data_IF_108508734665
#
_entry.id   IF_108508734665
#
_cell.length_a   1.000
_cell.length_b   1.000
_cell.length_c   1.000
_cell.angle_alpha   90.00
_cell.angle_beta   90.00
_cell.angle_gamma   90.00
#
_symmetry.space_group_name_H-M   'P 1'
#
loop_
_entity.id
_entity.type
_entity.pdbx_description
1 polymer ?
#
# COMPACT_ATOMS: atom_id res chain seq x y z
N UNK A 1 16.59 -13.46 39.21
CA UNK A 1 15.87 -13.47 37.64
C UNK A 1 15.35 -12.51 37.08
N UNK A 2 16.39 -11.36 36.28
CA UNK A 2 15.62 -9.80 36.11
C UNK A 2 14.75 -9.93 35.03
N UNK A 3 13.52 -9.52 34.77
CA UNK A 3 12.94 -9.71 33.89
C UNK A 3 13.64 -8.52 32.65
N UNK A 4 13.08 -9.46 32.13
CA UNK A 4 13.98 -8.84 30.59
C UNK A 4 12.92 -7.22 29.62
N UNK A 5 13.77 -6.58 29.59
CA UNK A 5 13.02 -4.90 29.08
C UNK A 5 12.61 -5.38 27.93
N UNK A 6 11.56 -5.50 27.25
CA UNK A 6 10.97 -5.25 26.05
C UNK A 6 11.02 -3.78 25.76
N UNK A 7 12.64 -4.06 24.68
CA UNK A 7 12.79 -2.93 24.18
C UNK A 7 11.88 -2.81 22.60
N UNK A 8 11.05 -1.67 22.77
CA UNK A 8 10.19 -1.60 21.96
C UNK A 8 11.26 -0.98 20.52
N UNK A 9 10.98 -1.84 19.70
CA UNK A 9 11.53 -1.24 18.35
C UNK A 9 10.85 -0.41 18.27
N UNK A 10 11.54 0.79 17.96
CA UNK A 10 10.84 1.55 16.76
C UNK A 10 10.77 1.35 15.61
N UNK A 11 9.59 1.27 15.23
CA UNK A 11 9.66 1.00 13.59
C UNK A 11 9.97 2.12 12.85
N UNK A 12 11.34 2.29 12.55
CA UNK A 12 11.99 3.09 11.63
C UNK A 12 11.49 2.79 10.45
N UNK A 13 9.89 4.01 9.99
CA UNK A 13 9.38 3.96 8.73
C UNK A 13 10.20 3.63 7.59
N UNK A 14 9.86 2.18 7.06
CA UNK A 14 10.72 1.60 5.92
C UNK A 14 10.46 2.50 5.18
N UNK A 15 11.29 3.01 4.23
CA UNK A 15 11.74 4.26 3.17
C UNK A 15 11.07 3.67 1.91
N UNK A 16 10.27 2.78 1.71
CA UNK A 16 9.14 2.09 1.04
C UNK A 16 8.62 3.12 0.02
N UNK A 17 8.41 2.62 -1.67
CA UNK A 17 7.69 3.48 -2.31
C UNK A 17 6.29 3.71 -1.56
N UNK A 18 5.65 3.05 -1.17
CA UNK A 18 4.01 3.36 -0.22
C UNK A 18 4.43 4.71 0.68
N UNK A 19 5.25 4.10 0.99
CA UNK A 19 5.90 5.61 2.31
C UNK A 19 5.92 6.58 1.71
N UNK A 20 6.50 6.71 0.47
CA UNK A 20 7.19 7.70 -0.09
C UNK A 20 5.34 8.82 -0.25
N UNK A 21 4.65 7.68 -1.15
CA UNK A 21 3.25 7.89 -1.77
C UNK A 21 2.69 8.78 -0.76
N UNK A 22 2.72 7.88 0.27
CA UNK A 22 1.70 8.57 1.64
C UNK A 22 1.80 9.65 1.94
N UNK A 23 3.01 9.61 2.25
CA UNK A 23 3.92 11.16 2.23
C UNK A 23 3.55 12.46 1.95
N UNK A 24 3.65 11.95 0.44
CA UNK A 24 3.33 13.20 -0.71
C UNK A 24 2.27 13.58 -0.41
N UNK A 25 1.02 12.47 -0.31
CA UNK A 25 -0.21 12.77 -0.09
C UNK A 25 -0.44 13.85 1.60
N UNK A 26 -0.10 13.53 2.01
CA UNK A 26 0.03 14.13 3.78
C UNK A 26 0.57 15.47 3.30
N UNK A 27 1.39 16.13 2.97
CA UNK A 27 1.63 16.76 2.80
C UNK A 27 0.71 17.99 1.26
N UNK A 28 0.20 17.86 1.22
CA UNK A 28 -0.78 18.37 -0.21
C UNK A 28 -1.25 19.56 0.96
N UNK A 29 -0.87 20.62 0.12
CA UNK A 29 -1.38 22.07 0.80
C UNK A 29 -0.07 22.77 1.35
N UNK A 30 0.84 22.38 1.65
CA UNK A 30 2.41 22.35 2.37
C UNK A 30 2.87 23.79 1.46
N UNK A 31 2.88 24.66 1.89
CA UNK A 31 3.68 25.98 1.59
C UNK A 31 5.20 26.00 1.02
N UNK A 32 4.96 26.18 -0.78
CA UNK A 32 6.69 26.09 -0.94
C UNK A 32 7.46 27.52 -0.46
N UNK A 33 8.85 27.01 0.38
CA UNK A 33 9.47 27.85 0.30
C UNK A 33 10.92 27.57 -0.27
N UNK A 34 11.65 28.12 -1.36
CA UNK A 34 12.99 27.73 -2.18
C UNK A 34 14.18 27.50 -1.03
N UNK A 35 14.50 26.13 -0.93
CA UNK A 35 15.56 25.69 -0.12
C UNK A 35 14.78 25.38 1.23
N UNK A 36 13.63 25.16 1.60
CA UNK A 36 12.91 24.49 2.66
C UNK A 36 13.16 22.86 2.51
N UNK A 37 13.36 22.14 3.41
CA UNK A 37 13.37 20.54 3.61
C UNK A 37 12.07 20.14 4.68
N UNK A 38 11.16 20.84 4.50
CA UNK A 38 10.25 20.34 5.93
C UNK A 38 10.20 20.86 7.00
N UNK A 39 11.25 21.56 7.90
CA UNK A 39 11.38 22.58 8.85
C UNK A 39 9.78 23.69 8.77
N UNK A 40 9.66 23.84 10.47
CA UNK A 40 8.59 25.05 10.53
C UNK A 40 10.02 26.29 10.27
N UNK A 41 9.48 26.95 9.18
CA UNK A 41 9.87 27.96 8.65
C UNK A 41 9.85 29.21 9.84
N UNK A 42 11.31 29.38 10.10
CA UNK A 42 11.46 31.02 10.67
C UNK A 42 11.95 31.78 10.38
N UNK A 43 12.03 33.45 11.19
CA UNK A 43 13.02 34.83 10.69
C UNK A 43 14.37 33.93 10.35
N UNK A 44 14.92 33.51 11.48
CA UNK A 44 16.31 32.36 11.25
C UNK A 44 16.72 31.73 9.77
N UNK A 45 16.12 30.82 9.28
CA UNK A 45 15.67 30.20 8.13
C UNK A 45 15.77 30.76 7.35
N UNK A 46 14.70 32.19 7.49
CA UNK A 46 14.26 32.85 5.96
C UNK A 46 15.45 33.23 5.24
N UNK A 47 16.18 33.94 6.58
CA UNK A 47 17.16 35.11 6.81
C UNK A 47 17.99 34.15 6.12
N UNK A 48 18.71 32.75 6.71
CA UNK A 48 19.51 31.89 5.56
C UNK A 48 19.68 31.58 4.29
N UNK A 49 18.33 30.78 4.37
CA UNK A 49 17.80 30.30 2.88
C UNK A 49 17.93 32.06 1.56
N UNK A 50 17.69 33.33 2.60
CA UNK A 50 18.18 34.42 1.28
C UNK A 50 19.41 34.47 0.93
N UNK A 51 20.15 34.36 2.04
CA UNK A 51 21.44 34.86 1.95
C UNK A 51 22.44 33.81 1.12
N UNK A 52 21.83 32.26 1.24
CA UNK A 52 22.54 31.58 0.14
C UNK A 52 21.58 31.36 -1.45
N UNK A 53 20.56 31.61 -1.52
CA UNK A 53 20.17 31.89 -2.91
C UNK A 53 19.79 33.32 -2.83
N UNK A 54 20.42 34.25 -3.38
CA UNK A 54 20.14 35.95 -3.59
C UNK A 54 19.38 35.82 -4.91
N UNK A 55 19.84 35.41 -6.02
CA UNK A 55 18.65 35.03 -6.75
C UNK A 55 17.15 35.14 -7.12
N UNK A 56 16.95 34.34 -5.88
CA UNK A 56 15.42 33.39 -6.14
C UNK A 56 15.04 34.36 -4.95
N UNK A 57 15.42 35.16 -4.38
CA UNK A 57 15.18 35.74 -3.14
C UNK A 57 14.59 37.05 -3.15
N UNK A 58 14.21 37.50 -4.07
CA UNK A 58 14.04 39.16 -4.31
C UNK A 58 13.38 39.45 -3.49
N UNK A 59 12.85 41.25 -3.02
CA UNK A 59 11.78 41.74 -2.66
C UNK A 59 10.22 40.75 -2.36
N UNK A 60 9.74 40.78 -3.34
CA UNK A 60 8.56 40.41 -4.09
C UNK A 60 8.49 38.57 -3.33
N UNK A 61 9.73 37.95 -3.33
CA UNK A 61 9.63 36.80 -2.63
C UNK A 61 9.90 36.41 -1.57
N UNK A 62 10.49 37.16 -0.85
CA UNK A 62 10.32 37.38 0.49
C UNK A 62 9.18 38.06 1.10
N UNK A 63 8.59 38.86 0.58
CA UNK A 63 7.22 39.23 1.12
C UNK A 63 6.35 38.75 0.89
N UNK A 64 6.23 37.31 -0.33
CA UNK A 64 5.80 36.16 -0.28
C UNK A 64 5.89 35.18 0.88
N UNK A 65 7.20 34.63 0.90
CA UNK A 65 7.76 33.68 2.07
C UNK A 65 7.50 34.20 3.29
N UNK A 66 7.48 35.15 4.04
CA UNK A 66 7.37 35.51 5.15
C UNK A 66 5.69 35.12 5.77
N UNK A 67 4.92 35.21 4.87
CA UNK A 67 3.31 34.63 5.42
C UNK A 67 3.78 33.10 5.72
N UNK A 68 4.53 32.73 5.85
CA UNK A 68 4.59 31.29 6.04
C UNK A 68 5.76 30.92 7.42
N UNK A 69 6.18 32.37 7.72
CA UNK A 69 6.61 32.25 9.10
C UNK A 69 5.61 31.46 10.14
N UNK A 70 6.01 29.86 11.20
CA UNK A 70 5.56 29.47 11.91
C UNK A 70 4.86 28.01 11.21
N UNK A 71 4.97 27.92 9.93
CA UNK A 71 4.43 26.71 8.96
C UNK A 71 5.85 25.96 9.04
N UNK A 72 5.52 24.19 8.60
CA UNK A 72 5.92 23.53 7.37
C UNK A 72 5.95 23.80 6.27
N UNK A 73 7.63 24.35 5.78
CA UNK A 73 7.60 24.49 4.60
C UNK A 73 8.52 23.51 3.54
N UNK A 74 8.37 23.77 2.03
CA UNK A 74 9.50 22.37 1.20
C UNK A 74 9.74 23.29 0.18
N UNK A 75 10.94 22.76 0.07
CA UNK A 75 10.47 23.16 -1.89
C UNK A 75 10.52 22.05 -2.74
N UNK A 76 10.80 21.93 -3.83
CA UNK A 76 10.41 20.45 -4.85
C UNK A 76 11.31 19.38 -4.11
N UNK A 77 12.76 19.72 -4.29
CA UNK A 77 13.79 18.56 -3.88
C UNK A 77 13.21 17.95 -2.31
N UNK A 78 13.23 19.23 -1.15
CA UNK A 78 12.74 19.14 -0.09
C UNK A 78 11.70 18.08 0.78
N UNK A 79 10.51 18.04 -0.39
CA UNK A 79 9.18 16.97 -0.50
C UNK A 79 9.89 16.03 -0.19
N UNK A 80 10.74 15.43 -0.71
CA UNK A 80 11.56 14.22 -1.07
C UNK A 80 12.52 14.43 0.06
N UNK A 81 13.06 14.99 0.71
CA UNK A 81 14.26 15.03 1.47
C UNK A 81 13.33 14.63 3.07
N UNK A 82 12.38 15.73 3.16
CA UNK A 82 11.76 15.18 4.20
C UNK A 82 11.20 13.95 5.10
N UNK A 83 10.91 13.23 3.87
CA UNK A 83 10.46 11.41 4.06
C UNK A 83 12.06 11.16 3.89
N UNK A 84 12.82 11.01 3.35
CA UNK A 84 13.97 10.15 3.07
C UNK A 84 15.19 10.63 4.52
N UNK A 85 14.95 11.87 4.74
CA UNK A 85 16.35 12.18 5.71
C UNK A 85 17.31 12.70 5.38
N UNK A 86 17.33 12.29 4.36
CA UNK A 86 18.36 12.56 3.25
C UNK A 86 18.40 14.18 2.35
N UNK A 87 19.10 15.35 3.17
CA UNK A 87 18.68 16.52 1.89
C UNK A 87 19.72 16.44 1.07
N UNK A 88 18.97 16.72 -0.13
CA UNK A 88 19.10 16.83 -1.71
C UNK A 88 18.43 17.99 -2.30
N UNK A 89 19.00 18.13 -3.21
CA UNK A 89 18.67 19.04 -4.53
C UNK A 89 18.44 18.28 -5.56
N UNK A 90 17.45 18.66 -6.56
CA UNK A 90 16.96 18.53 -7.55
C UNK A 90 17.78 17.23 -8.76
N UNK A 91 19.04 18.49 -8.42
CA UNK A 91 20.42 17.90 -9.08
C UNK A 91 20.82 16.33 -8.66
N UNK A 92 21.53 16.69 -7.52
CA UNK A 92 21.80 15.47 -6.61
C UNK A 92 20.94 14.05 -6.92
N UNK A 93 19.35 14.56 -6.44
CA UNK A 93 18.58 13.45 -6.85
C UNK A 93 18.33 12.98 -8.40
N UNK A 94 18.93 13.49 -9.40
CA UNK A 94 19.06 13.15 -10.52
C UNK A 94 20.43 12.33 -10.82
N UNK A 95 21.29 12.92 -10.20
CA UNK A 95 22.39 12.08 -10.26
C UNK A 95 22.87 10.87 -9.71
N UNK A 96 22.18 10.81 -8.63
CA UNK A 96 22.41 10.27 -7.21
C UNK A 96 20.95 8.68 -8.00
N UNK A 97 20.37 8.61 -8.66
CA UNK A 97 19.27 7.88 -9.37
C UNK A 97 20.07 6.55 -9.89
N UNK A 98 19.32 5.39 -9.34
CA UNK A 98 20.04 4.41 -9.61
C UNK A 98 19.35 3.75 -10.88
N UNK A 99 18.63 4.48 -11.43
CA UNK A 99 17.92 4.57 -12.74
C UNK A 99 17.81 5.36 -13.24
N UNK A 100 17.85 5.90 -15.04
CA UNK A 100 17.18 7.03 -15.29
C UNK A 100 16.87 7.09 -16.91
N UNK A 101 15.75 7.22 -17.03
CA UNK A 101 14.94 6.71 -18.15
C UNK A 101 14.46 8.27 -18.87
N UNK A 102 13.96 8.40 -20.01
CA UNK A 102 13.34 9.58 -20.96
C UNK A 102 12.11 9.36 -20.20
N UNK A 103 10.72 10.62 -19.86
CA UNK A 103 9.70 11.07 -19.60
C UNK A 103 8.79 10.03 -20.42
N UNK A 104 9.37 9.28 -21.44
CA UNK A 104 8.48 8.93 -22.75
C UNK A 104 8.48 7.29 -22.87
N UNK A 105 9.31 6.98 -21.47
CA UNK A 105 9.02 5.48 -21.05
C UNK A 105 8.08 5.57 -19.80
N UNK A 106 7.50 6.80 -19.43
CA UNK A 106 7.14 6.39 -18.28
C UNK A 106 5.64 5.39 -18.35
N UNK A 107 5.51 4.66 -16.92
CA UNK A 107 4.25 3.27 -17.32
C UNK A 107 3.70 3.36 -15.83
N UNK A 108 2.87 2.71 -15.60
CA UNK A 108 2.47 2.12 -14.56
C UNK A 108 3.36 1.56 -13.40
N UNK A 109 4.15 0.41 -14.15
CA UNK A 109 5.34 0.17 -13.22
C UNK A 109 6.06 1.20 -12.26
N UNK A 110 6.32 2.42 -12.75
CA UNK A 110 7.22 3.43 -12.19
C UNK A 110 6.15 4.32 -11.13
N UNK A 111 5.29 3.51 -10.86
CA UNK A 111 4.83 4.33 -9.48
C UNK A 111 5.60 4.68 -8.37
N UNK A 112 5.58 5.97 -7.61
CA UNK A 112 6.66 6.25 -6.68
C UNK A 112 8.07 6.82 -6.96
N UNK A 113 8.52 6.32 -8.83
CA UNK A 113 9.42 7.09 -9.47
C UNK A 113 9.22 8.33 -8.88
N UNK A 114 10.64 9.62 -9.45
CA UNK A 114 10.84 11.06 -9.73
C UNK A 114 10.43 11.23 -10.49
N UNK A 115 9.60 12.34 -10.69
CA UNK A 115 9.43 12.91 -12.49
C UNK A 115 10.65 13.81 -12.19
N UNK A 116 11.46 13.85 -13.34
CA UNK A 116 12.70 15.27 -12.90
C UNK A 116 12.80 16.37 -14.36
N UNK A 117 12.95 17.52 -14.13
CA UNK A 117 13.51 18.29 -15.75
C UNK A 117 14.49 19.31 -14.61
N UNK A 118 15.45 20.22 -15.39
CA UNK A 118 16.25 20.79 -14.37
C UNK A 118 15.37 21.68 -13.56
N UNK A 119 15.88 21.88 -12.54
CA UNK A 119 15.56 22.14 -11.21
C UNK A 119 14.19 22.57 -11.01
N UNK A 120 13.63 21.42 -11.26
CA UNK A 120 12.44 20.70 -10.72
C UNK A 120 12.44 19.25 -10.63
N UNK A 121 11.77 18.82 -9.17
CA UNK A 121 11.34 17.79 -9.28
C UNK A 121 10.17 17.60 -8.61
N UNK A 122 9.06 16.35 -8.95
CA UNK A 122 8.30 15.73 -8.06
C UNK A 122 8.02 13.65 -8.08
N UNK A 123 6.92 13.65 -7.80
CA UNK A 123 6.83 11.93 -7.36
C UNK A 123 5.53 11.61 -8.38
N UNK A 124 5.80 10.47 -9.48
CA UNK A 124 4.41 9.98 -10.11
C UNK A 124 4.21 8.84 -8.93
N UNK A 125 2.21 9.23 -9.16
CA UNK A 125 1.73 8.31 -8.19
C UNK A 125 0.81 7.60 -9.09
N UNK A 126 0.97 7.09 -10.20
CA UNK A 126 0.03 6.25 -11.47
C UNK A 126 -0.96 7.65 -12.32
N UNK A 127 -1.48 6.53 -12.47
CA UNK A 127 -2.87 7.39 -13.74
C UNK A 127 -2.93 8.65 -14.26
N UNK A 128 -1.01 8.71 -14.15
CA UNK A 128 -0.58 10.32 -14.93
C UNK A 128 -1.03 11.06 -14.05
N UNK A 129 -0.62 11.03 -12.95
CA UNK A 129 -0.65 12.12 -11.61
C UNK A 129 0.33 12.07 -11.07
N UNK A 130 1.35 13.16 -10.62
CA UNK A 130 2.49 13.24 -9.65
C UNK A 130 2.01 14.62 -8.63
N UNK A 131 2.77 14.19 -7.62
CA UNK A 131 2.57 15.33 -6.32
C UNK A 131 4.05 16.38 -6.64
N UNK A 132 3.71 17.11 -6.44
CA UNK A 132 5.33 18.67 -6.50
C UNK A 132 4.72 19.40 -5.93
N UNK A 133 6.02 20.08 -5.03
CA UNK A 133 5.45 21.02 -4.66
C UNK A 133 6.22 22.32 -5.41
N UNK A 134 5.20 23.11 -6.08
CA UNK A 134 5.45 23.26 -8.00
C UNK A 134 5.86 25.04 -7.97
N UNK A 135 5.66 25.69 -6.38
CA UNK A 135 6.57 26.87 -6.43
C UNK A 135 5.43 28.07 -5.30
N UNK A 136 6.02 29.29 -5.00
CA UNK A 136 5.66 29.73 -3.63
C UNK A 136 4.16 30.06 -4.35
N UNK A 137 3.58 30.10 -4.83
CA UNK A 137 2.13 30.72 -5.18
C UNK A 137 1.18 29.53 -5.39
N UNK A 138 1.84 28.34 -5.44
CA UNK A 138 0.82 27.21 -5.59
C UNK A 138 1.51 25.44 -4.06
N UNK A 139 2.39 26.17 -3.63
CA UNK A 139 3.04 25.16 -2.34
C UNK A 139 2.31 23.59 -3.07
N UNK A 140 2.65 22.85 -2.97
CA UNK A 140 2.69 21.91 -2.63
C UNK A 140 1.30 20.28 -3.04
N UNK A 141 1.49 20.43 -4.06
CA UNK A 141 -0.17 19.60 -4.80
C UNK A 141 0.13 19.06 -5.94
N UNK A 142 -1.07 18.17 -5.93
CA UNK A 142 -1.36 16.82 -7.18
C UNK A 142 -1.74 17.69 -8.36
N UNK A 143 -0.79 17.07 -9.11
CA UNK A 143 -0.55 17.58 -10.90
C UNK A 143 -0.60 16.91 -11.24
N UNK A 144 -1.44 17.04 -13.01
CA UNK A 144 -0.84 15.89 -14.09
C UNK A 144 0.03 16.14 -14.11
N UNK A 145 0.87 15.25 -14.76
CA UNK A 145 2.11 14.90 -15.31
C UNK A 145 2.51 15.43 -16.72
N UNK A 146 1.14 15.90 -17.21
CA UNK A 146 1.40 16.56 -18.85
C UNK A 146 1.42 18.13 -18.30
N UNK A 147 1.06 18.59 -17.51
CA UNK A 147 0.74 19.75 -16.84
C UNK A 147 2.41 20.42 -16.22
N UNK A 148 3.61 19.40 -16.24
CA UNK A 148 4.44 20.20 -16.45
C UNK A 148 5.84 19.55 -17.50
N UNK A 149 6.47 20.20 -18.37
CA UNK A 149 7.52 19.52 -19.33
C UNK A 149 8.80 18.79 -18.95
N UNK A 150 8.31 17.83 -18.07
CA UNK A 150 9.37 16.23 -17.42
C UNK A 150 10.37 16.04 -18.30
N UNK A 151 11.28 15.73 -18.24
CA UNK A 151 12.43 14.82 -19.00
C UNK A 151 12.77 13.81 -18.35
N UNK A 152 12.63 13.76 -17.72
CA UNK A 152 13.79 12.05 -16.95
C UNK A 152 12.45 12.00 -16.01
N UNK A 153 12.23 10.24 -15.35
CA UNK A 153 12.01 9.42 -14.42
C UNK A 153 13.02 8.91 -14.00
N UNK A 154 12.78 8.86 -12.65
CA UNK A 154 14.30 8.60 -11.35
C UNK A 154 13.80 7.84 -10.87
N UNK A 155 14.46 6.66 -10.64
CA UNK A 155 14.54 5.65 -9.30
C UNK A 155 15.34 5.98 -8.44
N UNK A 156 14.86 6.61 -7.20
CA UNK A 156 15.29 7.23 -6.11
C UNK A 156 16.31 5.91 -5.38
N UNK A 157 17.85 6.39 -5.34
CA UNK A 157 18.63 5.47 -4.21
C UNK A 157 18.05 5.29 -3.18
N UNK A 158 17.82 6.49 -2.29
CA UNK A 158 16.99 6.34 -1.22
C UNK A 158 15.49 5.55 -0.59
N UNK A 159 15.42 5.24 -1.42
CA UNK A 159 13.53 4.87 -1.84
C UNK A 159 13.90 2.95 -1.61
N UNK A 160 13.18 2.09 -1.18
CA UNK A 160 12.79 1.01 -1.18
C UNK A 160 11.97 0.49 -2.05
N UNK A 161 12.19 -0.14 -3.60
CA UNK A 161 11.13 -0.65 -4.79
C UNK A 161 10.70 -1.65 -4.58
N UNK A 162 11.65 -2.44 -3.58
CA UNK A 162 10.70 -4.07 -3.17
C UNK A 162 9.48 -4.04 -3.09
N UNK A 163 8.79 -4.66 -3.79
CA UNK A 163 7.52 -5.13 -3.72
C UNK A 163 7.01 -5.17 -2.17
N UNK A 164 6.89 -4.64 -1.47
CA UNK A 164 6.53 -4.90 -0.18
C UNK A 164 5.62 -6.45 0.05
N UNK A 165 6.63 -7.29 0.65
CA UNK A 165 5.38 -8.65 1.05
C UNK A 165 4.69 -8.59 1.13
N UNK A 166 3.20 -8.38 0.55
CA UNK A 166 2.07 -8.52 1.07
C UNK A 166 1.82 -9.54 1.59
N UNK A 167 2.01 -9.76 3.17
CA UNK A 167 1.61 -11.09 4.18
C UNK A 167 -0.35 -11.09 3.91
N UNK A 168 -0.58 -11.96 3.50
CA UNK A 168 -2.23 -11.59 3.56
C UNK A 168 -2.58 -12.80 4.94
N UNK A 169 -3.13 -12.28 5.43
CA UNK A 169 -3.80 -12.96 6.71
C UNK A 169 -4.64 -13.70 6.15
N UNK A 170 -3.90 -15.09 6.22
CA UNK A 170 -4.40 -16.52 5.79
C UNK A 170 -5.97 -17.05 6.81
N UNK A 171 -6.75 -17.29 6.26
CA UNK A 171 -8.01 -17.45 7.22
C UNK A 171 -9.06 -16.83 6.69
N UNK A 172 -10.74 -17.56 7.27
CA UNK A 172 -12.00 -16.91 6.69
C UNK A 172 -12.25 -15.47 7.52
N UNK A 173 -12.33 -14.64 6.16
CA UNK A 173 -12.59 -13.24 6.36
C UNK A 173 -13.95 -13.12 5.91
N UNK A 174 -14.58 -12.09 7.39
CA UNK A 174 -16.01 -11.78 6.65
C UNK A 174 -16.34 -10.67 5.21
N UNK A 175 -16.99 -11.47 4.75
CA UNK A 175 -17.52 -10.12 3.85
C UNK A 175 -17.72 -8.91 3.73
N UNK A 176 -17.91 -7.87 3.00
CA UNK A 176 -18.40 -6.83 3.58
C UNK A 176 -20.04 -6.32 3.67
N UNK A 177 -20.94 -7.48 3.77
CA UNK A 177 -21.84 -7.41 3.84
C UNK A 177 -22.45 -8.05 5.56
N UNK A 178 -21.50 -8.66 5.98
CA UNK A 178 -21.41 -8.91 7.09
C UNK A 178 -21.97 -10.62 7.72
N UNK A 179 -22.47 -11.10 7.06
CA UNK A 179 -23.60 -12.09 5.98
C UNK A 179 -22.45 -13.20 6.21
N UNK A 180 -21.19 -13.35 5.25
CA UNK A 180 -21.09 -14.43 4.70
C UNK A 180 -19.55 -14.52 4.54
N UNK A 181 -19.13 -15.29 4.42
CA UNK A 181 -17.69 -15.73 4.49
C UNK A 181 -16.62 -15.90 3.19
N UNK A 182 -15.60 -15.67 3.28
CA UNK A 182 -14.74 -16.22 2.52
C UNK A 182 -13.77 -16.52 2.91
N UNK A 183 -12.50 -17.26 1.88
CA UNK A 183 -11.31 -18.02 2.19
C UNK A 183 -10.56 -17.42 1.80
N UNK A 184 -8.79 -16.43 2.30
CA UNK A 184 -7.91 -16.07 1.61
C UNK A 184 -6.81 -16.83 2.16
N UNK A 185 -5.97 -17.55 0.78
CA UNK A 185 -4.79 -17.89 1.15
C UNK A 185 -3.54 -17.30 1.04
N UNK A 186 -2.25 -17.58 2.07
CA UNK A 186 -1.05 -16.89 2.49
C UNK A 186 -0.81 -15.96 1.20
N UNK A 187 -0.82 -16.51 0.35
CA UNK A 187 0.18 -15.81 -1.11
C UNK A 187 -1.03 -14.75 -1.96
N UNK A 188 -2.32 -14.37 -0.89
CA UNK A 188 -3.11 -13.40 -1.38
C UNK A 188 -4.31 -14.00 -2.71
N UNK A 189 -4.20 -15.21 -3.12
CA UNK A 189 -5.10 -16.06 -3.39
C UNK A 189 -6.70 -16.39 -2.54
N UNK A 190 -7.96 -16.84 -2.83
CA UNK A 190 -9.01 -16.83 -2.56
C UNK A 190 -9.55 -17.97 -2.92
N UNK A 191 -10.28 -18.81 -2.09
CA UNK A 191 -11.16 -20.24 -2.38
C UNK A 191 -12.27 -19.72 -2.97
N UNK A 192 -12.45 -20.43 -4.42
CA UNK A 192 -13.69 -20.07 -4.97
C UNK A 192 -13.97 -21.56 -6.08
N UNK A 193 -15.13 -21.45 -6.52
CA UNK A 193 -15.78 -22.45 -7.25
C UNK A 193 -15.51 -23.94 -7.01
N UNK A 194 -15.66 -24.68 -5.95
CA UNK A 194 -15.14 -25.93 -5.54
C UNK A 194 -14.77 -25.97 -4.20
N UNK A 195 -14.32 -27.59 -4.02
CA UNK A 195 -14.15 -27.96 -2.61
C UNK A 195 -12.52 -27.24 -1.92
N UNK A 196 -12.31 -27.18 -0.91
CA UNK A 196 -11.30 -26.68 -0.06
C UNK A 196 -11.36 -27.51 1.26
N UNK A 197 -10.28 -28.22 1.70
CA UNK A 197 -9.78 -28.84 2.88
C UNK A 197 -8.83 -27.70 3.30
N UNK A 198 -9.88 -26.79 4.71
CA UNK A 198 -9.72 -25.55 4.98
C UNK A 198 -9.25 -26.01 6.75
N UNK A 199 -8.09 -25.37 7.31
CA UNK A 199 -7.90 -25.02 8.81
C UNK A 199 -9.11 -23.74 8.94
N UNK A 200 -9.81 -23.94 9.82
CA UNK A 200 -10.23 -22.54 10.70
C UNK A 200 -9.12 -22.16 11.91
N UNK A 201 -9.19 -21.10 11.75
CA UNK A 201 -7.84 -20.66 12.46
C UNK A 201 -8.30 -20.60 13.60
N UNK A 202 -8.94 -19.76 14.45
CA UNK A 202 -8.64 -19.60 15.81
C UNK A 202 -9.39 -20.81 16.78
N UNK A 203 -9.62 -21.82 16.19
CA UNK A 203 -10.09 -23.10 17.02
C UNK A 203 -8.88 -24.53 15.97
N UNK A 204 -8.29 -24.09 15.28
CA UNK A 204 -7.49 -24.98 14.41
C UNK A 204 -8.37 -26.63 14.26
N UNK A 205 -9.57 -26.37 13.35
CA UNK A 205 -10.29 -27.49 13.26
C UNK A 205 -10.52 -27.26 12.04
N UNK A 206 -10.28 -28.26 11.17
CA UNK A 206 -10.33 -28.78 9.73
C UNK A 206 -11.83 -29.41 9.41
N UNK A 207 -12.07 -28.93 8.20
CA UNK A 207 -12.90 -29.22 7.32
C UNK A 207 -13.13 -28.74 5.69
N UNK A 208 -14.05 -29.64 5.29
CA UNK A 208 -14.77 -29.38 3.54
C UNK A 208 -15.49 -28.12 3.63
N UNK A 209 -15.26 -27.54 2.99
CA UNK A 209 -15.83 -26.67 2.88
C UNK A 209 -16.61 -26.32 1.34
N UNK A 210 -17.21 -25.43 0.15
CA UNK A 210 -17.53 -25.91 -0.42
C UNK A 210 -17.92 -23.60 -0.87
N UNK A 211 -17.20 -23.33 -2.18
CA UNK A 211 -17.09 -21.81 -2.46
C UNK A 211 -17.79 -21.78 -3.75
N UNK A 212 -18.41 -20.82 -3.88
CA UNK A 212 -19.66 -20.24 -5.30
C UNK A 212 -18.34 -19.79 -6.19
N UNK A 213 -18.55 -19.35 -7.20
CA UNK A 213 -17.66 -18.80 -8.44
C UNK A 213 -17.59 -17.55 -7.71
N UNK A 214 -18.01 -16.76 -6.53
CA UNK A 214 -18.05 -15.52 -6.31
C UNK A 214 -16.67 -15.70 -5.43
N UNK A 215 -16.37 -16.94 -4.55
CA UNK A 215 -15.37 -16.82 -3.80
C UNK A 215 -16.33 -16.94 -2.07
N UNK A 216 -17.20 -16.81 -1.99
CA UNK A 216 -18.11 -16.44 -1.07
C UNK A 216 -18.34 -17.95 -0.24
N UNK A 217 -18.28 -18.84 0.95
CA UNK A 217 -18.55 -19.98 1.25
C UNK A 217 -19.90 -20.46 1.61
N UNK A 218 -20.52 -21.32 1.37
CA UNK A 218 -21.93 -21.84 1.11
C UNK A 218 -22.20 -22.56 2.41
N UNK A 219 -23.61 -22.28 2.84
CA UNK A 219 -23.56 -23.30 4.13
C UNK A 219 -25.65 -23.81 3.45
N UNK A 220 -25.53 -24.58 4.61
CA UNK A 220 -27.15 -25.37 4.09
C UNK A 220 -26.77 -26.77 2.68
N UNK A 221 -28.26 -26.39 2.90
CA UNK A 221 -28.59 -27.96 1.28
C UNK A 221 -27.92 -27.18 0.06
N UNK A 222 -26.64 -27.65 -0.65
CA UNK A 222 -26.39 -27.02 -1.82
C UNK A 222 -25.87 -28.05 -2.34
N UNK A 223 -25.64 -27.85 -3.97
CA UNK A 223 -25.12 -28.52 -5.35
C UNK A 223 -23.55 -27.98 -5.29
N UNK A 224 -23.17 -28.96 -5.33
CA UNK A 224 -21.52 -29.01 -6.11
C UNK A 224 -21.94 -28.54 -8.04
N UNK A 225 -20.46 -27.95 -8.46
CA UNK A 225 -20.03 -27.59 -9.66
C UNK A 225 -20.45 -29.22 -10.71
N UNK A 226 -20.70 -29.97 -9.92
CA UNK A 226 -21.12 -31.56 -10.58
C UNK A 226 -22.85 -32.17 -10.82
N UNK A 227 -23.39 -30.62 -10.00
CA UNK A 227 -24.88 -31.36 -9.29
C UNK A 227 -24.90 -32.48 -8.04
N UNK A 228 -23.83 -32.46 -7.43
CA UNK A 228 -24.39 -33.30 -6.21
C UNK A 228 -24.62 -32.69 -4.90
N UNK A 229 -26.08 -32.90 -4.81
CA UNK A 229 -25.83 -32.60 -3.27
C UNK A 229 -25.44 -32.83 -2.28
N UNK A 230 -25.06 -31.80 -1.44
CA UNK A 230 -24.47 -31.90 -0.08
C UNK A 230 -25.28 -31.23 1.10
N UNK A 231 -25.04 -31.77 2.01
CA UNK A 231 -25.19 -30.77 3.18
C UNK A 231 -24.04 -30.11 4.08
N UNK A 232 -24.23 -28.52 4.12
CA UNK A 232 -23.08 -27.93 4.61
C UNK A 232 -23.83 -27.51 6.28
N UNK A 233 -22.68 -27.48 6.96
CA UNK A 233 -23.41 -27.19 8.33
C UNK A 233 -23.91 -25.67 8.78
N UNK A 234 -25.51 -25.59 8.61
CA UNK A 234 -26.12 -24.55 8.79
C UNK A 234 -26.08 -23.38 10.58
N UNK A 235 -24.99 -24.12 11.00
CA UNK A 235 -24.72 -23.62 12.33
C UNK A 235 -24.07 -22.75 12.93
N UNK A 236 -23.95 -21.70 13.02
CA UNK A 236 -23.29 -20.73 13.14
C UNK A 236 -22.06 -20.93 14.00
N UNK A 237 -20.70 -20.86 14.07
CA UNK A 237 -20.13 -21.14 14.73
C UNK A 237 -18.46 -21.87 13.82
N UNK A 238 -18.11 -22.69 14.93
CA UNK A 238 -17.06 -23.11 14.02
C UNK A 238 -17.39 -24.38 13.19
N UNK A 239 -18.61 -24.39 13.19
CA UNK A 239 -18.49 -25.63 12.53
C UNK A 239 -19.25 -25.23 11.07
N UNK A 240 -19.66 -23.78 11.16
CA UNK A 240 -20.53 -23.29 9.82
C UNK A 240 -19.78 -23.59 8.48
N UNK A 241 -20.47 -24.14 7.48
CA UNK A 241 -20.29 -24.11 6.17
C UNK A 241 -19.48 -25.54 5.94
N UNK A 242 -19.12 -26.21 7.24
CA UNK A 242 -18.28 -27.76 6.94
C UNK A 242 -19.43 -28.63 6.41
N UNK A 243 -18.60 -29.63 5.25
CA UNK A 243 -19.86 -30.48 5.09
C UNK A 243 -19.65 -31.59 6.02
N UNK A 244 -21.02 -32.13 5.83
CA UNK A 244 -21.68 -33.27 6.94
C UNK A 244 -22.02 -34.33 6.07
N UNK A 245 -21.43 -35.58 6.76
CA UNK A 245 -22.12 -36.85 6.05
C UNK A 245 -22.97 -37.63 6.84
N UNK A 246 -23.49 -38.37 6.73
CA UNK A 246 -24.49 -39.84 7.56
C UNK A 246 -23.16 -40.74 8.59
N UNK A 247 -22.95 -41.04 9.06
CA UNK A 247 -22.14 -42.23 9.38
C UNK A 247 -23.21 -43.57 9.29
N UNK A 248 -22.28 -45.21 10.13
CA UNK A 248 -22.64 -46.13 9.52
C UNK A 248 -24.25 -46.06 10.43
N UNK A 249 -24.16 -45.53 11.53
CA UNK A 249 -25.55 -45.41 12.10
C UNK A 249 -26.96 -44.47 12.02
N UNK A 250 -26.67 -43.50 10.51
CA UNK A 250 -27.59 -42.90 10.40
C UNK A 250 -27.30 -41.22 11.01
N UNK A 251 -26.59 -40.89 11.79
CA UNK A 251 -25.92 -39.88 12.34
C UNK A 251 -25.89 -39.11 11.91
N UNK A 252 -25.52 -37.96 11.57
CA UNK A 252 -24.59 -36.44 10.97
C UNK A 252 -23.72 -35.91 11.77
N UNK A 253 -22.42 -36.36 10.94
CA UNK A 253 -21.44 -35.62 11.19
C UNK A 253 -20.10 -34.67 10.55
N UNK A 254 -19.38 -34.02 10.96
CA UNK A 254 -18.65 -33.48 10.34
C UNK A 254 -17.83 -34.38 9.34
N UNK A 255 -17.49 -34.29 7.72
CA UNK A 255 -16.95 -35.32 6.53
C UNK A 255 -15.49 -35.20 7.09
N UNK A 256 -14.41 -35.97 7.49
CA UNK A 256 -13.44 -36.07 8.05
C UNK A 256 -12.46 -35.60 6.16
N UNK A 257 -11.42 -35.47 6.01
CA UNK A 257 -10.52 -35.47 4.65
C UNK A 257 -10.56 -36.71 4.02
N UNK A 258 -10.33 -37.82 4.28
CA UNK A 258 -10.76 -38.81 3.53
C UNK A 258 -12.18 -39.19 3.13
N UNK A 259 -13.37 -39.24 3.85
CA UNK A 259 -14.50 -39.35 3.57
C UNK A 259 -14.95 -38.97 1.88
N UNK A 260 -14.38 -37.45 1.69
CA UNK A 260 -14.85 -37.48 0.20
C UNK A 260 -13.61 -37.72 -0.78
N UNK A 261 -12.78 -38.17 -0.40
CA UNK A 261 -11.57 -39.10 -1.88
C UNK A 261 -12.39 -40.02 -2.55
N UNK A 262 -13.69 -40.87 -1.74
CA UNK A 262 -14.77 -41.67 -2.79
C UNK A 262 -15.52 -41.33 -3.76
N UNK A 263 -16.17 -39.24 -3.48
CA UNK A 263 -16.74 -38.96 -4.66
C UNK A 263 -15.57 -38.50 -5.40
N UNK A 264 -15.53 -38.73 -6.61
CA UNK A 264 -14.93 -38.09 -7.68
C UNK A 264 -15.02 -36.63 -7.94
N UNK A 265 -14.14 -36.38 -7.27
CA UNK A 265 -13.91 -34.53 -7.34
C UNK A 265 -12.41 -34.67 -7.96
N UNK A 266 -12.22 -33.93 -8.55
CA UNK A 266 -10.98 -33.10 -9.03
C UNK A 266 -10.79 -32.18 -8.16
N UNK A 267 -9.88 -32.33 -7.07
CA UNK A 267 -9.39 -31.37 -6.04
C UNK A 267 -8.81 -30.56 -6.89
N UNK A 268 -8.54 -29.82 -6.79
CA UNK A 268 -7.12 -28.35 -7.40
C UNK A 268 -6.44 -28.00 -6.21
N UNK A 269 -5.31 -29.27 -6.09
CA UNK A 269 -4.28 -29.14 -5.29
C UNK A 269 -3.43 -27.36 -5.19
#
# INVERSE_FOLDING_TARGET
MTPRSLRLEVNTMSKTVAGLIQHCKDKLGTPYVYGAKGEVLTQTILDRLARENPGTYTSTYKAKAVKYIGQHCTDCSGLISWFTGHIRGSYNYHDTATERMSIDHLDETMVGWALWKPGHIGVYIGDGWCIEAKGIDYGTKKSRVSATPWQKVLKLCDIDYAPVPVTYTQGFQPAADGQRWWYQFADGSYAANGWYWLQEMERRTWGWYLFDSEGYMLSGYQADPSGEAFLLCPVKGSNEGKCMITDARGALRIAEKYDMVHHRYVFNW
#
